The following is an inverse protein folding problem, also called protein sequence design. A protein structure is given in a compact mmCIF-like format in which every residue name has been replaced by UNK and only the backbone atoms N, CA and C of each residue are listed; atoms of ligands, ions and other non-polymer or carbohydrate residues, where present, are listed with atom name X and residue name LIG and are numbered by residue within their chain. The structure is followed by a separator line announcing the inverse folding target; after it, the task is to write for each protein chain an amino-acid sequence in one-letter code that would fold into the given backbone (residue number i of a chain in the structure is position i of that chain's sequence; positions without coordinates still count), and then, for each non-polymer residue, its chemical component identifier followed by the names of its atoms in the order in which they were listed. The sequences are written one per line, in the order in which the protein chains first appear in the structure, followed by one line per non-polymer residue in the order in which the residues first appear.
data_IF_345889313113
#
_entry.id   IF_345889313113
#
_cell.length_a   1.000
_cell.length_b   1.000
_cell.length_c   1.000
_cell.angle_alpha   90.00
_cell.angle_beta   90.00
_cell.angle_gamma   90.00
#
_symmetry.space_group_name_H-M   'P 1'
#
loop_
_entity.id
_entity.type
_entity.pdbx_description
1 polymer ?
#
# COMPACT_ATOMS: atom_id res chain seq x y z
N UNK A 1 -6.95 25.27 -1.03
CA UNK A 1 -7.03 26.04 -2.07
C UNK A 1 -6.31 25.13 -3.25
N UNK A 2 -7.00 24.14 -3.77
CA UNK A 2 -6.86 23.05 -5.24
C UNK A 2 -5.81 24.43 -6.00
N UNK A 3 -3.97 24.15 -6.75
CA UNK A 3 -3.74 24.21 -7.55
C UNK A 3 -4.80 24.82 -8.46
N UNK A 4 -4.18 26.12 -8.94
CA UNK A 4 -4.90 26.50 -10.08
C UNK A 4 -4.93 25.91 -11.16
N UNK A 5 -3.72 24.96 -11.31
CA UNK A 5 -3.61 24.07 -12.56
C UNK A 5 -4.77 22.95 -12.32
N UNK A 6 -5.33 22.91 -13.49
CA UNK A 6 -6.42 21.68 -13.91
C UNK A 6 -6.15 20.49 -13.85
N UNK A 7 -5.12 20.33 -14.43
CA UNK A 7 -4.01 19.42 -14.98
C UNK A 7 -2.63 19.33 -14.82
N UNK A 8 -1.34 18.31 -14.28
CA UNK A 8 -0.29 18.55 -14.38
C UNK A 8 0.57 18.74 -15.62
N UNK A 9 -0.34 19.37 -16.85
CA UNK A 9 0.13 19.73 -18.27
C UNK A 9 0.60 21.40 -17.99
N UNK A 10 -0.40 21.62 -16.98
CA UNK A 10 -0.69 23.34 -16.92
C UNK A 10 0.61 23.23 -15.70
N UNK A 11 1.34 22.32 -15.57
CA UNK A 11 2.60 23.05 -14.57
C UNK A 11 3.91 23.14 -15.24
N UNK A 12 3.72 22.09 -16.98
CA UNK A 12 4.72 22.64 -17.61
C UNK A 12 4.89 23.87 -18.74
N UNK A 13 5.80 24.51 -18.73
CA UNK A 13 5.89 25.90 -19.55
C UNK A 13 4.90 25.99 -20.78
N UNK A 14 4.02 27.02 -21.25
CA UNK A 14 3.17 27.00 -21.85
C UNK A 14 2.48 25.37 -22.31
N UNK A 15 2.36 24.79 -21.65
CA UNK A 15 1.30 23.88 -21.39
C UNK A 15 1.89 22.54 -22.71
N UNK A 16 3.58 22.86 -23.00
CA UNK A 16 4.12 22.37 -23.81
C UNK A 16 4.09 22.47 -25.12
N UNK A 17 3.26 23.37 -25.41
CA UNK A 17 2.95 24.07 -26.39
C UNK A 17 3.94 24.75 -27.48
N UNK A 18 4.85 25.16 -26.77
CA UNK A 18 6.18 25.26 -26.97
C UNK A 18 7.17 25.26 -27.17
N UNK A 19 7.08 23.55 -27.62
CA UNK A 19 8.57 22.34 -27.56
C UNK A 19 8.95 22.17 -26.48
N UNK A 20 8.46 23.17 -25.48
CA UNK A 20 9.13 22.72 -24.27
C UNK A 20 7.60 21.11 -23.11
N UNK A 21 8.50 20.09 -23.46
CA UNK A 21 7.60 18.94 -23.03
C UNK A 21 7.81 18.01 -22.11
N UNK A 22 8.45 18.89 -21.47
CA UNK A 22 8.79 18.30 -19.89
C UNK A 22 9.19 19.44 -18.75
N UNK A 23 8.58 19.44 -16.98
CA UNK A 23 9.03 19.55 -16.18
C UNK A 23 9.38 19.15 -15.39
N UNK A 24 10.87 19.68 -14.15
CA UNK A 24 11.28 18.87 -13.27
C UNK A 24 11.64 19.34 -11.86
N UNK A 25 11.40 19.41 -11.33
CA UNK A 25 12.06 19.88 -9.75
C UNK A 25 12.82 19.12 -8.85
N UNK A 26 13.73 19.46 -8.37
CA UNK A 26 15.18 18.88 -7.76
C UNK A 26 15.04 19.50 -6.50
N UNK A 27 15.25 18.73 -5.47
CA UNK A 27 15.37 19.43 -3.68
C UNK A 27 16.68 18.61 -3.52
N UNK A 28 17.59 19.28 -2.97
CA UNK A 28 18.41 18.54 -2.69
C UNK A 28 18.26 18.85 -0.99
N UNK A 29 18.77 17.63 -0.19
CA UNK A 29 18.31 17.72 1.39
C UNK A 29 19.63 17.29 1.68
N UNK A 30 20.36 18.23 2.80
CA UNK A 30 21.31 17.80 3.54
C UNK A 30 20.94 16.58 4.44
N UNK A 31 22.25 15.45 4.40
CA UNK A 31 21.39 14.11 5.22
C UNK A 31 22.93 13.81 5.79
N UNK A 32 24.05 14.41 6.58
CA UNK A 32 24.81 14.62 7.33
C UNK A 32 24.35 14.12 8.84
N UNK A 33 23.34 14.39 9.36
CA UNK A 33 23.11 13.47 10.45
C UNK A 33 22.32 12.72 10.40
N UNK A 34 23.02 10.86 10.80
CA UNK A 34 22.32 9.92 10.43
C UNK A 34 21.46 9.58 11.47
N UNK A 35 20.65 10.19 12.48
CA UNK A 35 19.39 10.40 13.33
C UNK A 35 18.28 10.79 12.78
N UNK A 36 18.78 11.37 12.16
CA UNK A 36 17.47 11.83 10.77
C UNK A 36 17.38 11.67 9.44
N UNK A 37 18.44 10.69 9.35
CA UNK A 37 18.44 9.97 8.03
C UNK A 37 17.32 8.97 7.89
N UNK A 38 17.04 9.13 6.64
CA UNK A 38 15.98 7.84 6.50
C UNK A 38 16.72 6.13 6.26
N UNK A 39 16.30 5.13 7.11
CA UNK A 39 16.88 4.15 7.03
C UNK A 39 17.60 3.58 5.64
N UNK A 40 18.20 3.26 5.59
CA UNK A 40 19.26 2.58 3.68
C UNK A 40 20.01 3.91 3.28
N UNK A 41 20.03 4.70 4.29
CA UNK A 41 20.54 6.27 3.35
C UNK A 41 21.60 7.23 3.98
N UNK A 42 22.02 5.95 5.22
CA UNK A 42 22.98 6.80 6.28
C UNK A 42 24.30 6.84 5.86
N UNK A 43 24.82 6.30 4.91
CA UNK A 43 26.14 6.54 4.45
C UNK A 43 26.08 7.66 3.30
N UNK A 44 25.07 8.27 3.11
CA UNK A 44 24.66 9.37 2.13
C UNK A 44 24.67 10.61 2.57
N UNK A 45 25.49 11.41 2.25
CA UNK A 45 25.71 12.80 2.90
C UNK A 45 24.73 13.70 2.42
N UNK A 46 24.10 13.36 1.19
CA UNK A 46 22.78 14.28 0.79
C UNK A 46 22.09 13.40 0.00
N UNK A 47 20.67 13.87 0.07
CA UNK A 47 19.96 13.35 -0.65
C UNK A 47 19.00 14.28 -2.32
N UNK A 48 18.80 13.68 -2.86
CA UNK A 48 18.22 14.62 -4.03
C UNK A 48 17.08 13.54 -4.68
N UNK A 49 16.03 14.53 -4.22
CA UNK A 49 14.52 13.76 -4.58
C UNK A 49 13.99 14.83 -5.92
N UNK A 50 14.11 14.56 -7.09
CA UNK A 50 13.34 14.78 -8.31
C UNK A 50 12.01 14.44 -8.77
N UNK A 51 11.30 15.35 -8.92
CA UNK A 51 10.25 15.20 -9.35
C UNK A 51 9.89 15.51 -11.46
N UNK A 52 9.60 14.74 -12.07
CA UNK A 52 9.34 14.79 -12.99
C UNK A 52 8.15 14.82 -14.10
N UNK A 53 7.27 15.58 -14.39
CA UNK A 53 5.91 15.97 -15.48
C UNK A 53 6.48 16.08 -16.81
N UNK A 54 5.59 15.12 -17.78
CA UNK A 54 5.71 15.46 -19.04
C UNK A 54 4.13 15.39 -19.69
N UNK A 55 4.26 16.20 -20.61
CA UNK A 55 2.80 16.51 -21.34
C UNK A 55 2.12 15.43 -21.54
N UNK A 56 2.06 14.21 -21.50
CA UNK A 56 1.28 12.98 -21.03
C UNK A 56 0.68 12.90 -20.19
N UNK A 57 0.61 13.39 -18.96
CA UNK A 57 0.59 13.51 -17.32
C UNK A 57 0.89 12.59 -16.43
N UNK A 58 2.10 12.01 -16.93
CA UNK A 58 2.65 11.35 -16.45
C UNK A 58 3.92 11.61 -15.52
N UNK A 59 3.76 11.32 -13.90
CA UNK A 59 4.72 11.90 -13.51
C UNK A 59 5.49 11.06 -12.59
N UNK A 60 7.23 11.08 -12.92
CA UNK A 60 8.46 10.28 -12.14
C UNK A 60 8.88 10.77 -11.59
N UNK A 61 9.44 9.79 -9.86
CA UNK A 61 10.29 10.38 -9.23
C UNK A 61 11.34 9.61 -9.42
N UNK A 62 12.51 10.73 -8.93
CA UNK A 62 13.63 9.71 -8.77
C UNK A 62 14.36 10.52 -7.37
N UNK A 63 15.14 9.32 -6.79
CA UNK A 63 16.13 9.30 -5.52
C UNK A 63 17.42 9.33 -5.80
N UNK A 64 18.20 10.59 -5.68
CA UNK A 64 19.88 9.95 -6.37
C UNK A 64 19.50 9.57 -7.54
N UNK A 65 18.96 10.14 -8.82
CA UNK A 65 18.82 9.52 -10.24
C UNK A 65 18.09 8.35 -10.38
N UNK A 66 17.72 7.77 -8.98
CA UNK A 66 17.14 6.57 -9.31
C UNK A 66 15.69 6.78 -9.83
N UNK A 67 14.83 5.77 -10.74
CA UNK A 67 13.42 6.01 -10.93
C UNK A 67 12.75 5.28 -9.50
N UNK A 68 11.78 5.59 -8.88
CA UNK A 68 11.21 5.14 -7.26
C UNK A 68 9.74 5.49 -7.85
N UNK A 69 8.39 4.62 -7.05
CA UNK A 69 7.66 5.12 -6.92
C UNK A 69 7.17 6.49 -5.87
N UNK A 70 6.26 6.71 -6.76
CA UNK A 70 5.27 7.47 -5.43
C UNK A 70 4.86 7.49 -4.35
N UNK A 71 4.35 6.08 -3.91
CA UNK A 71 4.35 6.04 -2.50
C UNK A 71 5.92 5.92 -1.60
N UNK A 72 6.79 4.91 -2.54
CA UNK A 72 8.27 4.47 -1.80
C UNK A 72 8.26 6.30 -1.09
N UNK A 73 8.67 7.34 -2.15
CA UNK A 73 8.77 8.56 -2.00
C UNK A 73 8.00 9.12 -1.02
N UNK A 74 6.83 9.04 -1.02
CA UNK A 74 5.79 9.42 0.73
C UNK A 74 6.43 8.56 1.40
N UNK A 75 6.72 6.90 1.47
CA UNK A 75 7.36 6.62 2.95
C UNK A 75 8.52 6.52 3.50
N UNK A 76 9.20 7.32 2.48
CA UNK A 76 10.92 7.93 2.50
C UNK A 76 10.73 9.25 3.64
N UNK A 77 9.61 10.17 3.23
CA UNK A 77 9.34 11.72 3.90
C UNK A 77 8.60 11.37 5.20
N UNK A 78 8.20 10.09 5.30
CA UNK A 78 6.68 9.58 6.72
C UNK A 78 8.32 9.15 7.54
N UNK A 79 9.48 8.27 7.17
CA UNK A 79 10.33 7.67 7.68
C UNK A 79 10.99 9.10 8.50
N UNK A 80 11.59 9.98 8.04
CA UNK A 80 12.22 11.12 8.76
C UNK A 80 11.00 12.36 9.27
N UNK A 81 9.98 11.93 9.41
CA UNK A 81 8.89 12.82 10.23
C UNK A 81 8.39 13.91 9.38
N UNK A 82 9.06 14.23 8.04
CA UNK A 82 8.37 15.30 7.12
C UNK A 82 6.73 14.69 6.26
N UNK A 83 5.89 15.08 7.02
CA UNK A 83 4.90 14.45 6.36
C UNK A 83 4.36 15.29 5.33
N UNK A 84 4.25 15.58 3.93
CA UNK A 84 4.39 16.22 3.15
C UNK A 84 2.77 16.52 3.28
N UNK A 85 1.95 15.92 3.41
CA UNK A 85 0.41 15.86 3.66
C UNK A 85 -0.04 16.65 5.24
N UNK A 86 0.57 17.14 5.87
CA UNK A 86 0.49 17.48 7.30
C UNK A 86 0.38 18.69 6.96
N UNK A 87 -0.48 19.65 7.10
CA UNK A 87 -0.83 21.13 7.39
C UNK A 87 0.25 21.71 8.14
N UNK A 88 1.08 21.20 8.63
CA UNK A 88 2.17 22.08 9.67
C UNK A 88 2.92 22.11 8.84
N UNK A 89 3.61 21.40 7.92
CA UNK A 89 4.85 21.40 6.83
C UNK A 89 4.84 22.80 5.70
N UNK A 90 3.88 23.33 5.61
CA UNK A 90 3.55 24.04 4.42
C UNK A 90 2.65 25.39 4.99
N UNK A 91 3.02 26.29 5.43
CA UNK A 91 2.14 27.61 6.04
C UNK A 91 1.74 28.51 4.91
N UNK A 92 0.80 28.05 4.31
CA UNK A 92 0.42 29.04 2.99
C UNK A 92 -0.41 30.30 3.60
N UNK A 93 -0.36 31.38 2.90
CA UNK A 93 -1.19 32.51 2.74
C UNK A 93 -2.43 32.00 2.96
N UNK A 94 -2.95 32.65 3.99
CA UNK A 94 -4.73 32.63 4.95
C UNK A 94 -4.60 31.52 5.59
N UNK A 95 -3.56 30.24 5.92
CA UNK A 95 -3.92 29.44 6.81
C UNK A 95 -4.32 29.77 8.05
N UNK A 96 -4.26 31.23 8.61
CA UNK A 96 -4.88 31.58 10.45
C UNK A 96 -6.34 31.62 10.03
N UNK A 97 -6.49 32.68 8.47
CA UNK A 97 -7.99 32.43 8.76
C UNK A 97 -8.64 31.18 7.92
N UNK A 98 -7.76 30.32 8.19
CA UNK A 98 -8.65 28.97 7.88
C UNK A 98 -8.64 28.17 9.16
N UNK A 99 -7.80 28.09 9.81
CA UNK A 99 -7.78 27.58 10.98
C UNK A 99 -8.78 28.72 11.57
N UNK A 100 -9.00 29.56 11.61
CA UNK A 100 -10.26 30.66 12.64
C UNK A 100 -11.36 29.68 12.17
N UNK A 101 -11.79 29.97 10.47
CA UNK A 101 -13.26 28.89 10.50
C UNK A 101 -13.43 27.74 10.22
N UNK A 102 -11.93 26.99 11.02
CA UNK A 102 -12.43 24.88 10.91
C UNK A 102 -13.62 24.82 11.98
N UNK A 103 -14.09 23.55 11.46
CA UNK A 103 -14.71 22.81 12.22
C UNK A 103 -14.02 21.93 13.75
N UNK A 104 -14.57 22.44 14.44
CA UNK A 104 -13.53 21.07 16.00
C UNK A 104 -13.19 20.13 15.31
N UNK A 105 -13.76 19.29 14.70
CA UNK A 105 -13.33 18.00 14.29
C UNK A 105 -11.76 18.27 13.61
N UNK A 106 -11.71 19.20 12.25
CA UNK A 106 -10.22 19.80 11.39
C UNK A 106 -9.41 19.94 12.62
N UNK A 107 -9.51 20.83 13.84
CA UNK A 107 -9.00 20.88 14.72
C UNK A 107 -8.47 19.96 15.55
N UNK A 108 -9.31 19.40 16.14
CA UNK A 108 -8.64 18.25 16.80
C UNK A 108 -8.05 17.15 15.83
N UNK A 109 -8.40 17.24 14.56
CA UNK A 109 -7.20 16.46 13.81
C UNK A 109 -6.45 16.26 13.47
N UNK A 110 -5.86 18.18 13.68
CA UNK A 110 -4.46 19.05 13.58
C UNK A 110 -3.58 18.57 14.74
N UNK A 111 -4.62 18.68 15.97
CA UNK A 111 -3.84 17.74 17.41
C UNK A 111 -3.70 16.93 17.16
N UNK A 112 -4.54 15.70 16.84
CA UNK A 112 -3.72 14.65 16.82
C UNK A 112 -2.57 14.27 16.01
N UNK A 113 -2.62 14.92 15.16
CA UNK A 113 -1.54 14.62 13.95
C UNK A 113 -0.33 15.23 14.50
N UNK A 114 -0.55 16.64 15.47
CA UNK A 114 0.49 17.34 16.44
C UNK A 114 1.28 16.62 17.50
N UNK A 115 0.72 15.64 18.01
CA UNK A 115 0.70 14.86 18.92
C UNK A 115 1.22 13.32 18.38
N UNK A 116 1.30 13.02 17.05
CA UNK A 116 1.63 12.17 16.66
C UNK A 116 0.12 10.97 16.73
N UNK A 117 -0.31 10.84 17.16
CA UNK A 117 -1.73 9.61 17.66
C UNK A 117 -2.06 9.15 16.08
N UNK A 118 -2.44 10.63 15.47
CA UNK A 118 -3.53 9.97 13.86
C UNK A 118 -2.61 8.79 13.13
N UNK A 119 -0.99 9.17 13.27
CA UNK A 119 -0.44 8.26 12.48
C UNK A 119 -0.39 6.61 13.11
N UNK A 120 -0.29 6.36 14.46
CA UNK A 120 -0.79 5.16 15.12
C UNK A 120 -2.22 4.52 14.55
N UNK A 121 -3.46 5.50 14.68
CA UNK A 121 -4.61 5.13 14.88
C UNK A 121 -4.34 4.65 12.77
N UNK A 122 -4.09 5.10 12.15
CA UNK A 122 -4.02 4.98 10.44
C UNK A 122 -3.55 3.42 10.38
N UNK A 123 -2.19 3.49 10.95
CA UNK A 123 -1.23 1.70 11.41
C UNK A 123 -1.95 0.99 11.70
N UNK A 124 -2.89 1.08 12.87
CA UNK A 124 -3.94 0.31 13.60
C UNK A 124 -5.21 -0.27 12.52
N UNK A 125 -6.13 0.91 11.76
CA UNK A 125 -6.58 0.56 11.21
C UNK A 125 -6.41 -0.30 9.93
N UNK A 126 -5.11 0.16 9.03
CA UNK A 126 -4.58 -0.74 7.96
C UNK A 126 -4.61 -1.99 8.78
N UNK A 127 -3.58 -2.43 9.79
CA UNK A 127 -3.68 -3.61 10.18
C UNK A 127 -4.91 -4.36 10.91
N UNK A 128 -5.82 -4.17 10.81
CA UNK A 128 -7.22 -4.73 11.56
C UNK A 128 -7.98 -4.68 9.98
N UNK A 129 -7.87 -4.15 9.15
CA UNK A 129 -8.26 -4.21 8.04
C UNK A 129 -7.97 -5.50 6.95
N UNK A 130 -6.27 -5.43 7.24
CA UNK A 130 -5.72 -6.59 6.74
C UNK A 130 -6.02 -8.12 7.43
N UNK A 131 -6.48 -8.09 8.89
CA UNK A 131 -6.51 -9.08 9.86
C UNK A 131 -8.24 -9.40 9.13
N UNK A 132 -9.06 -8.78 8.73
CA UNK A 132 -10.04 -9.18 8.42
C UNK A 132 -10.35 -9.50 6.55
N UNK A 133 -9.52 -8.69 5.99
CA UNK A 133 -9.37 -9.86 4.90
C UNK A 133 -8.52 -11.14 5.14
N UNK A 134 -7.89 -11.29 5.83
CA UNK A 134 -7.29 -12.79 5.94
C UNK A 134 -8.29 -13.63 6.50
N UNK A 135 -8.94 -13.09 7.67
CA UNK A 135 -10.34 -14.07 7.90
C UNK A 135 -11.03 -14.42 6.84
N UNK A 136 -11.77 -13.60 6.34
CA UNK A 136 -12.81 -14.00 4.45
C UNK A 136 -11.70 -14.85 3.92
N UNK A 137 -10.62 -14.70 4.07
CA UNK A 137 -9.98 -15.69 3.14
C UNK A 137 -10.09 -17.17 3.61
N UNK A 138 -9.29 -17.09 5.04
CA UNK A 138 -9.40 -18.38 5.63
C UNK A 138 -10.71 -19.03 5.88
N UNK A 139 -11.64 -17.78 6.16
CA UNK A 139 -13.18 -18.90 5.85
C UNK A 139 -13.66 -19.47 4.45
N UNK A 140 -13.02 -18.65 3.79
CA UNK A 140 -13.31 -19.07 2.04
C UNK A 140 -12.42 -20.23 2.09
N UNK A 141 -10.79 -21.02 2.87
CA UNK A 141 -10.91 -22.28 2.15
C UNK A 141 -11.54 -23.12 3.04
N UNK A 142 -11.73 -22.91 4.47
CA UNK A 142 -12.17 -23.51 4.97
C UNK A 142 -13.29 -24.24 4.57
N UNK A 143 -14.48 -23.61 4.12
CA UNK A 143 -15.34 -23.86 3.43
C UNK A 143 -15.32 -24.62 2.46
N UNK A 144 -14.07 -24.46 1.27
CA UNK A 144 -13.79 -25.22 0.33
C UNK A 144 -13.57 -26.73 0.81
N UNK A 145 -12.54 -26.60 2.35
CA UNK A 145 -12.63 -28.08 2.80
C UNK A 145 -13.69 -29.04 3.07
N UNK A 146 -14.47 -28.42 3.70
CA UNK A 146 -15.66 -28.92 4.06
C UNK A 146 -16.28 -29.63 3.19
N UNK A 147 -16.78 -28.18 1.96
CA UNK A 147 -17.44 -28.71 0.94
C UNK A 147 -17.26 -29.35 -0.45
N UNK A 148 -16.30 -29.53 -0.55
CA UNK A 148 -15.18 -30.54 -1.72
C UNK A 148 -14.41 -31.38 -1.31
N UNK A 149 -13.28 -31.41 -0.15
CA UNK A 149 -12.51 -32.30 -0.06
C UNK A 149 -13.17 -33.38 0.94
N UNK A 150 -13.98 -33.41 1.85
CA UNK A 150 -14.48 -34.06 3.01
C UNK A 150 -15.70 -35.25 2.41
N UNK A 151 -16.49 -34.68 1.75
CA UNK A 151 -17.01 -35.41 0.48
C UNK A 151 -16.29 -36.42 -0.30
N UNK A 152 -15.75 -36.21 -0.76
CA UNK A 152 -14.40 -36.85 -1.76
C UNK A 152 -13.70 -38.07 -0.97
N UNK A 153 -13.28 -37.86 0.32
CA UNK A 153 -12.32 -38.48 1.28
C UNK A 153 -13.76 -39.39 1.46
N UNK A 154 -14.65 -39.32 2.38
CA UNK A 154 -15.73 -39.56 2.51
C UNK A 154 -16.33 -40.69 1.45
N UNK A 155 -16.57 -40.46 -0.18
CA UNK A 155 -16.78 -41.05 -1.04
C UNK A 155 -15.49 -42.50 -1.31
N UNK A 156 -14.39 -41.85 -1.48
CA UNK A 156 -13.15 -42.68 -1.50
C UNK A 156 -13.13 -43.87 -0.17
N UNK A 157 -13.31 -43.56 0.42
CA UNK A 157 -13.34 -44.72 2.36
C UNK A 157 -14.19 -45.43 1.63
N UNK A 158 -16.15 -45.09 1.30
CA UNK A 158 -16.90 -46.14 0.65
C UNK A 158 -16.29 -47.24 0.14
N UNK A 159 -15.76 -46.46 -1.12
CA UNK A 159 -14.98 -47.09 -2.20
C UNK A 159 -14.07 -48.17 -2.06
N UNK A 160 -13.28 -48.05 -1.35
CA UNK A 160 -12.60 -48.52 -0.30
C UNK A 160 -12.75 -49.78 0.05
N UNK A 161 -14.02 -49.64 1.07
CA UNK A 161 -15.10 -50.81 1.90
C UNK A 161 -15.33 -51.71 0.69
N UNK A 162 -16.01 -51.24 -0.86
CA UNK A 162 -17.17 -51.77 -1.30
C UNK A 162 -15.95 -52.82 -1.87
N UNK A 163 -14.58 -52.36 -2.45
CA UNK A 163 -13.84 -53.05 -3.10
C UNK A 163 -13.37 -54.27 -1.94
N UNK A 164 -12.79 -54.20 -1.13
CA UNK A 164 -12.64 -55.19 0.35
C UNK A 164 -13.53 -56.19 0.05
N UNK A 165 -14.29 -55.83 0.31
CA UNK A 165 -15.92 -56.91 0.04
C UNK A 165 -15.74 -57.54 -1.02
N UNK A 166 -16.01 -57.09 -2.34
CA UNK A 166 -15.64 -57.35 -3.46
C UNK A 166 -14.16 -58.39 -3.50
N UNK A 167 -13.11 -58.57 -2.45
CA UNK A 167 -12.19 -59.11 -3.13
C UNK A 167 -12.90 -60.20 -2.15
N UNK A 168 -13.27 -60.39 -1.12
CA UNK A 168 -13.75 -61.55 -0.27
C UNK A 168 -15.11 -61.99 -0.86
N UNK A 169 -15.71 -61.66 -1.80
CA UNK A 169 -16.24 -62.46 -2.49
C UNK A 169 -15.72 -63.27 -3.39
N UNK A 170 -14.83 -62.72 -4.18
CA UNK A 170 -14.24 -63.20 -5.32
C UNK A 170 -13.35 -64.91 -4.88
N UNK A 171 -12.87 -64.18 -3.64
CA UNK A 171 -12.22 -65.24 -2.92
C UNK A 171 -12.90 -66.34 -2.64
N UNK A 172 -13.97 -66.42 -2.22
CA UNK A 172 -15.12 -67.71 -1.66
C UNK A 172 -15.55 -68.13 -2.72
N UNK A 173 -16.01 -67.19 -3.87
CA UNK A 173 -16.23 -68.06 -5.15
C UNK A 173 -15.69 -68.97 -5.73
N UNK A 174 -13.88 -68.58 -5.95
CA UNK A 174 -12.91 -69.05 -6.44
C UNK A 174 -12.58 -70.81 -5.91
N UNK A 175 -12.91 -70.47 -4.25
CA UNK A 175 -12.78 -71.48 -3.59
C UNK A 175 -13.60 -72.80 -3.95
N UNK A 176 -14.89 -72.33 -3.93
CA UNK A 176 -16.57 -73.09 -4.52
C UNK A 176 -16.04 -73.68 -5.93
N UNK A 177 -15.69 -73.19 -6.68
CA UNK A 177 -15.36 -73.91 -8.00
C UNK A 177 -14.22 -74.78 -7.99
N UNK A 178 -13.54 -74.75 -7.17
CA UNK A 178 -12.64 -76.20 -6.51
C UNK A 178 -13.00 -77.29 -6.37
#
# INVERSE_FOLDING_TARGET
HHVRASGLTDLIYKQGTAGITRASVSIVFDNRNPDQSPDGYKSHQELTVTRIIETGGKSKYLLNGKIITQTAIHDLFKSVSLNVNNPRFLILQGQVTKVSRSKPAEILGLVEEAAGTKMYDQKKADALKTIEKKNAKLNEIRQAIEDDITPTINKLQQDEKNYKDYQEIKKKYKLLQQ
#
